data_IF_426339888255
#
_entry.id   IF_426339888255
#
_cell.length_a   1.000
_cell.length_b   1.000
_cell.length_c   1.000
_cell.angle_alpha   90.00
_cell.angle_beta   90.00
_cell.angle_gamma   90.00
#
_symmetry.space_group_name_H-M   'P 1'
#
loop_
_entity.id
_entity.type
_entity.pdbx_description
1 polymer ?
#
# COMPACT_ATOMS: atom_id res chain seq x y z
N UNK A 1 13.47 10.33 17.75
CA UNK A 1 15.07 9.41 16.90
C UNK A 1 14.71 9.23 16.04
N UNK A 2 13.40 9.33 14.87
CA UNK A 2 13.25 8.66 13.74
C UNK A 2 13.67 10.08 12.24
N UNK A 3 13.87 10.82 12.89
CA UNK A 3 14.11 11.98 11.98
C UNK A 3 15.40 12.46 11.43
N UNK A 4 16.92 10.91 12.17
CA UNK A 4 18.03 11.78 11.24
C UNK A 4 18.08 11.05 10.11
N UNK A 5 18.42 12.14 8.70
CA UNK A 5 18.55 11.48 7.06
C UNK A 5 19.77 10.63 6.83
N UNK A 6 20.84 11.01 8.05
CA UNK A 6 22.07 10.08 7.91
C UNK A 6 21.70 8.45 8.26
N UNK A 7 20.88 8.51 9.45
CA UNK A 7 20.78 7.15 9.84
C UNK A 7 19.65 6.63 8.84
N UNK A 8 18.78 7.26 8.05
CA UNK A 8 17.68 6.53 7.60
C UNK A 8 18.56 6.29 6.21
N UNK A 9 19.45 6.91 5.48
CA UNK A 9 20.26 6.78 4.16
C UNK A 9 21.13 5.32 4.61
N UNK A 10 21.79 5.47 5.61
CA UNK A 10 22.64 4.59 6.47
C UNK A 10 22.12 2.86 6.60
N UNK A 11 20.59 3.07 7.10
CA UNK A 11 19.61 2.08 6.93
C UNK A 11 19.27 1.11 5.82
N UNK A 12 18.69 2.15 4.95
CA UNK A 12 18.02 1.84 3.81
C UNK A 12 19.80 1.01 2.87
N UNK A 13 21.26 1.30 2.72
CA UNK A 13 21.93 0.94 2.39
C UNK A 13 22.76 -0.29 3.02
N UNK A 14 22.17 -0.72 3.95
CA UNK A 14 21.91 -1.75 4.82
C UNK A 14 20.97 -2.41 4.11
N UNK A 15 20.10 -2.74 4.51
CA UNK A 15 18.82 -3.27 3.41
C UNK A 15 19.18 -3.68 2.30
N UNK A 16 19.34 -2.63 1.69
CA UNK A 16 20.22 -2.87 0.26
C UNK A 16 21.00 -4.04 0.10
N UNK A 17 21.91 -4.77 1.00
CA UNK A 17 22.33 -5.33 0.86
C UNK A 17 22.10 -6.65 0.85
N UNK A 18 20.73 -7.07 1.52
CA UNK A 18 20.09 -8.00 1.47
C UNK A 18 19.55 -8.69 0.23
N UNK A 19 19.61 -7.62 -1.03
CA UNK A 19 18.59 -7.45 -2.18
C UNK A 19 19.48 -7.85 -3.27
N UNK A 20 19.31 -8.26 -4.81
CA UNK A 20 19.66 -8.50 -5.53
C UNK A 20 19.86 -6.53 -6.37
N UNK A 21 20.83 -6.82 -7.58
CA UNK A 21 20.80 -5.26 -7.92
C UNK A 21 20.05 -5.21 -8.86
N UNK A 22 19.41 -6.52 -9.37
CA UNK A 22 17.69 -6.20 -10.37
C UNK A 22 16.66 -5.93 -9.45
N UNK A 23 16.65 -6.76 -8.30
CA UNK A 23 15.47 -5.69 -7.61
C UNK A 23 15.58 -4.75 -6.97
N UNK A 24 16.80 -4.41 -6.64
CA UNK A 24 17.49 -2.66 -5.88
C UNK A 24 16.81 -1.76 -7.37
N UNK A 25 17.07 -2.07 -8.73
CA UNK A 25 17.14 -0.94 -9.65
C UNK A 25 15.04 -0.84 -10.54
N UNK A 26 14.56 -2.09 -9.91
CA UNK A 26 12.91 -2.32 -9.91
C UNK A 26 12.39 -1.72 -8.71
N UNK A 27 12.94 -1.56 -7.91
CA UNK A 27 11.99 -0.90 -6.33
C UNK A 27 12.56 0.81 -7.10
N UNK A 28 13.59 1.47 -7.82
CA UNK A 28 13.66 2.68 -7.81
C UNK A 28 13.62 3.36 -9.18
N UNK A 29 12.84 2.20 -10.05
CA UNK A 29 11.63 2.16 -11.08
C UNK A 29 10.51 2.60 -10.66
N UNK A 30 10.06 1.61 -10.26
CA UNK A 30 8.79 1.39 -10.11
C UNK A 30 8.26 2.56 -8.22
N UNK A 31 9.20 3.07 -7.30
CA UNK A 31 9.02 4.01 -6.62
C UNK A 31 8.75 5.60 -7.18
N UNK A 32 9.15 5.90 -8.54
CA UNK A 32 8.50 7.10 -9.46
C UNK A 32 7.89 7.01 -10.06
N UNK A 33 6.62 5.76 -10.41
CA UNK A 33 5.57 5.66 -10.84
C UNK A 33 4.50 5.86 -9.88
N UNK A 34 4.68 5.79 -8.64
CA UNK A 34 3.52 6.33 -7.38
C UNK A 34 2.93 7.56 -7.13
N UNK A 35 1.78 7.39 -6.84
CA UNK A 35 1.43 9.08 -7.30
C UNK A 35 0.60 8.84 -5.99
N UNK A 36 0.77 10.28 -5.59
CA UNK A 36 -0.38 10.58 -4.37
C UNK A 36 -1.52 11.68 -4.38
N UNK A 37 -1.57 12.19 -5.89
CA UNK A 37 -2.42 12.84 -6.33
C UNK A 37 -3.62 12.75 -6.72
N UNK A 38 -4.15 11.38 -6.54
CA UNK A 38 -5.03 10.77 -6.70
C UNK A 38 -5.14 9.23 -5.56
N UNK A 39 -6.73 9.29 -5.13
CA UNK A 39 -7.05 8.19 -4.21
C UNK A 39 -8.36 7.71 -4.57
N UNK A 40 -8.11 6.06 -3.48
CA UNK A 40 -9.66 5.40 -3.68
C UNK A 40 -10.37 5.00 -2.35
N UNK A 41 -11.37 5.79 -2.05
CA UNK A 41 -11.89 5.31 -1.04
C UNK A 41 -12.69 4.16 -0.96
N UNK A 42 -12.96 3.39 -0.33
CA UNK A 42 -13.86 2.30 0.08
C UNK A 42 -14.84 2.03 0.80
N UNK A 43 -16.14 2.19 0.82
CA UNK A 43 -17.23 2.24 1.66
C UNK A 43 -17.67 1.30 1.99
N UNK A 44 -17.97 0.35 3.16
CA UNK A 44 -19.10 -0.11 3.46
C UNK A 44 -19.03 -1.51 2.26
N UNK A 45 -17.66 -2.20 2.31
CA UNK A 45 -17.72 -2.98 0.94
C UNK A 45 -18.15 -4.36 1.41
N UNK A 46 -18.84 -5.14 0.85
CA UNK A 46 -20.06 -6.51 1.44
C UNK A 46 -18.95 -7.56 0.94
N UNK A 47 -18.37 -7.84 -0.37
CA UNK A 47 -17.04 -9.07 -0.50
C UNK A 47 -15.92 -7.95 -0.76
N UNK A 48 -14.85 -9.58 0.17
CA UNK A 48 -13.47 -8.64 0.26
C UNK A 48 -13.10 -9.07 -1.10
N UNK A 49 -13.65 -9.68 -1.87
CA UNK A 49 -12.85 -9.93 -3.09
C UNK A 49 -13.56 -8.75 -4.14
N UNK A 50 -14.23 -7.94 -3.92
CA UNK A 50 -14.82 -6.66 -4.58
C UNK A 50 -13.31 -5.71 -4.15
N UNK A 51 -12.87 -5.87 -2.62
CA UNK A 51 -11.96 -4.52 -2.16
C UNK A 51 -10.44 -5.05 -2.59
N UNK A 52 -10.15 -6.40 -2.62
CA UNK A 52 -8.84 -7.33 -3.22
C UNK A 52 -8.63 -7.05 -4.20
N UNK A 53 -9.72 -7.00 -5.43
CA UNK A 53 -9.69 -6.19 -7.23
C UNK A 53 -9.59 -4.89 -7.04
N UNK A 54 -10.22 -4.10 -6.53
CA UNK A 54 -9.33 -2.69 -6.47
C UNK A 54 -8.14 -2.68 -6.18
N UNK A 55 -8.16 -3.54 -4.88
CA UNK A 55 -6.22 -2.93 -4.33
C UNK A 55 -5.12 -3.28 -5.56
N UNK A 56 -5.27 -4.45 -5.88
CA UNK A 56 -4.78 -4.73 -7.15
C UNK A 56 -4.83 -4.00 -8.08
N UNK A 57 -5.90 -3.20 -8.35
CA UNK A 57 -5.79 -2.20 -9.63
C UNK A 57 -5.12 -0.95 -9.30
N UNK A 58 -5.34 -0.31 -7.76
CA UNK A 58 -4.38 0.72 -7.24
C UNK A 58 -2.89 0.27 -7.37
N UNK A 59 -2.58 -0.69 -6.72
CA UNK A 59 -0.65 -0.94 -7.56
C UNK A 59 -0.41 -1.04 -8.62
N UNK A 60 -1.48 -1.65 -9.77
CA UNK A 60 -0.95 -1.14 -11.15
C UNK A 60 -0.77 -0.06 -11.86
N UNK A 61 -1.90 0.71 -11.40
CA UNK A 61 -1.75 2.20 -11.72
C UNK A 61 -1.05 3.04 -10.79
N UNK A 62 -0.17 2.35 -9.80
CA UNK A 62 0.74 3.38 -8.97
C UNK A 62 0.01 3.99 -7.89
N UNK A 63 -1.41 3.95 -7.89
CA UNK A 63 -1.98 4.79 -6.40
C UNK A 63 -1.33 4.21 -5.51
N UNK A 64 -1.05 5.16 -4.64
CA UNK A 64 -0.21 4.61 -3.34
C UNK A 64 -1.12 4.60 -2.04
N UNK A 65 -2.09 5.34 -1.89
CA UNK A 65 -3.10 5.88 -0.62
C UNK A 65 -4.58 5.19 -0.85
N UNK A 66 -4.67 4.26 -0.39
CA UNK A 66 -6.32 4.14 -0.18
C UNK A 66 -7.27 4.07 0.96
N UNK A 67 -7.73 4.30 1.30
CA UNK A 67 -8.77 4.95 2.25
C UNK A 67 -10.00 3.62 2.43
N UNK A 68 -10.28 3.15 3.51
CA UNK A 68 -11.50 2.09 3.66
C UNK A 68 -12.29 2.31 5.13
N UNK A 69 -13.66 2.52 4.63
CA UNK A 69 -14.68 2.95 5.74
C UNK A 69 -15.43 1.66 6.15
N UNK A 70 -14.95 0.92 7.53
CA UNK A 70 -15.91 0.06 7.95
C UNK A 70 -17.17 0.28 8.65
N UNK A 71 -18.17 1.05 8.07
CA UNK A 71 -19.09 1.26 9.23
C UNK A 71 -20.08 0.22 9.20
N UNK A 72 -20.43 -0.98 8.59
CA UNK A 72 -20.90 -1.61 8.62
C UNK A 72 -20.40 -3.07 8.48
N UNK A 73 -19.60 -3.15 7.12
CA UNK A 73 -18.66 -4.17 6.70
C UNK A 73 -17.50 -3.98 7.32
N UNK A 74 -17.02 -5.35 7.99
CA UNK A 74 -15.31 -4.72 8.37
C UNK A 74 -14.83 -6.07 7.23
N UNK A 75 -13.73 -5.30 6.59
CA UNK A 75 -12.89 -5.75 5.81
C UNK A 75 -11.78 -6.49 6.05
N UNK A 76 -11.90 -7.82 5.99
CA UNK A 76 -10.52 -8.62 6.41
C UNK A 76 -9.24 -8.88 5.36
N UNK A 77 -8.11 -8.49 5.28
CA UNK A 77 -7.61 -8.75 4.31
C UNK A 77 -7.61 -10.49 3.75
N UNK A 78 -7.74 -10.81 3.03
CA UNK A 78 -7.69 -12.67 2.59
C UNK A 78 -5.98 -12.13 1.38
N UNK A 79 -4.92 -12.62 1.77
CA UNK A 79 -3.43 -12.71 1.15
C UNK A 79 -3.69 -13.21 0.09
N UNK A 80 -4.31 -14.28 -0.26
CA UNK A 80 -4.57 -15.37 -1.09
C UNK A 80 -5.36 -14.21 -2.56
N UNK A 81 -5.94 -13.65 -2.05
CA UNK A 81 -7.11 -12.89 -3.00
C UNK A 81 -6.53 -11.22 -3.27
N UNK A 82 -5.99 -10.58 -2.45
CA UNK A 82 -4.66 -9.13 -2.46
C UNK A 82 -3.46 -9.46 -3.09
N UNK A 83 -2.91 -11.37 -3.25
CA UNK A 83 -1.57 -11.41 -4.42
C UNK A 83 -0.42 -10.63 -3.93
N UNK A 84 -0.53 -10.35 -2.72
CA UNK A 84 0.24 -9.16 -2.12
C UNK A 84 0.36 -7.49 -1.97
N UNK A 85 -1.05 -7.33 -2.78
CA UNK A 85 -0.75 -5.55 -3.14
C UNK A 85 -0.75 -5.05 -2.51
N UNK A 86 -1.63 -5.47 -1.01
CA UNK A 86 -1.38 -4.88 0.19
C UNK A 86 0.13 -4.51 0.84
N UNK A 87 1.23 -4.85 0.09
CA UNK A 87 2.87 -4.71 0.82
C UNK A 87 2.98 -3.56 0.22
N UNK A 88 2.35 -3.29 -0.80
CA UNK A 88 2.89 -1.86 -1.83
C UNK A 88 1.93 -0.78 -1.53
N UNK A 89 0.73 -0.92 -1.21
CA UNK A 89 -0.08 0.04 -0.41
C UNK A 89 -0.05 0.35 0.80
N UNK A 90 -0.42 1.97 0.60
CA UNK A 90 -1.00 2.25 2.30
C UNK A 90 -2.35 2.29 2.27
N UNK A 91 -3.06 1.36 3.00
CA UNK A 91 -4.09 1.36 3.58
C UNK A 91 -4.90 1.99 4.94
N UNK A 92 -5.52 3.18 4.96
CA UNK A 92 -5.63 3.65 5.88
C UNK A 92 -7.17 3.58 6.32
N UNK A 93 -7.72 2.93 7.62
CA UNK A 93 -8.79 2.41 7.95
C UNK A 93 -8.97 3.46 8.47
N UNK A 94 -11.15 3.51 8.71
CA UNK A 94 -11.42 4.04 9.34
C UNK A 94 -12.70 3.54 10.00
N UNK A 95 -13.18 3.96 11.50
CA UNK A 95 -14.50 2.83 11.63
C UNK A 95 -15.23 4.20 12.66
N UNK A 96 -15.18 5.04 12.51
CA UNK A 96 -15.48 6.26 13.48
C UNK A 96 -16.65 7.43 12.98
N UNK A 97 -18.19 7.16 13.52
CA UNK A 97 -18.88 7.55 12.90
C UNK A 97 -20.08 7.79 11.36
N UNK A 98 -21.11 7.55 11.34
CA UNK A 98 -21.32 7.78 10.00
C UNK A 98 -21.12 9.19 9.51
N UNK A 99 -20.66 9.33 8.10
CA UNK A 99 -20.49 9.99 7.34
C UNK A 99 -22.04 10.96 7.26
#
# INVERSE_FOLDING_TARGET
MTENPEIRKKFLKYLESFITENKRTLFDKIITQRTKHITVALEDIYQSQNASAVLRTCDCFGIQDVHIIENKNTYSVNPDVALGATKWLNLNKYNQKEN
#
